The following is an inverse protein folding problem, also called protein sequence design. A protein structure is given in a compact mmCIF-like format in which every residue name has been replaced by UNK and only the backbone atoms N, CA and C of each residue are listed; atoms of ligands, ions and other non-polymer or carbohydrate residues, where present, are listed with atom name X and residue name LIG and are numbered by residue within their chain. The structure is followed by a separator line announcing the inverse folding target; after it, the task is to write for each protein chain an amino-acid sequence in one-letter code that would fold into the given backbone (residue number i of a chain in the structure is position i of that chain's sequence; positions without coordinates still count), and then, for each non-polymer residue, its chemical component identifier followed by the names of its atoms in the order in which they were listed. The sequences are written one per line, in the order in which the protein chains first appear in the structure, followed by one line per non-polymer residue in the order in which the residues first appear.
data_IF_937349356591
#
_entry.id   IF_937349356591
#
_cell.length_a   1.000
_cell.length_b   1.000
_cell.length_c   1.000
_cell.angle_alpha   90.00
_cell.angle_beta   90.00
_cell.angle_gamma   90.00
#
_symmetry.space_group_name_H-M   'P 1'
#
loop_
_entity.id
_entity.type
_entity.pdbx_description
1 polymer ?
#
# COMPACT_ATOMS: atom_id res chain seq x y z
N UNK A 1 7.32 -4.75 6.33
CA UNK A 1 7.66 -5.74 5.42
C UNK A 1 6.45 -6.32 4.96
N UNK A 2 5.95 -6.58 3.84
CA UNK A 2 4.74 -6.99 3.19
C UNK A 2 4.76 -8.53 3.92
N UNK A 3 3.82 -8.58 4.68
CA UNK A 3 2.70 -9.69 5.11
C UNK A 3 1.84 -10.58 3.89
N UNK A 4 2.39 -12.04 3.39
CA UNK A 4 1.87 -12.54 2.44
C UNK A 4 0.69 -13.34 2.71
N UNK A 5 0.50 -13.61 3.72
CA UNK A 5 -0.62 -14.54 4.26
C UNK A 5 -1.56 -13.15 4.70
N UNK A 6 -1.40 -12.26 5.16
CA UNK A 6 -2.30 -11.19 5.38
C UNK A 6 -2.93 -10.27 4.58
N UNK A 7 -1.89 -10.07 3.61
CA UNK A 7 -2.18 -9.35 2.32
C UNK A 7 -2.30 -7.81 3.00
N UNK A 8 -1.48 -7.41 4.25
CA UNK A 8 -1.14 -6.31 4.68
C UNK A 8 0.12 -6.12 5.09
N UNK A 9 0.46 -4.81 5.27
CA UNK A 9 1.85 -4.32 5.91
C UNK A 9 1.67 -4.72 7.08
N UNK A 10 2.80 -5.26 7.43
CA UNK A 10 3.43 -5.68 8.75
C UNK A 10 4.79 -4.79 9.08
N UNK A 11 5.10 -4.79 10.88
CA UNK A 11 6.97 -4.25 11.11
C UNK A 11 7.59 -5.06 11.11
N UNK A 12 9.07 -4.61 10.06
CA UNK A 12 10.09 -5.66 9.69
C UNK A 12 10.62 -6.00 10.80
N UNK A 13 12.00 -7.11 10.94
CA UNK A 13 12.65 -7.83 11.76
C UNK A 13 13.57 -6.36 12.25
N UNK A 14 13.86 -6.32 13.43
CA UNK A 14 15.10 -5.32 13.66
C UNK A 14 16.12 -5.48 12.76
N UNK A 15 16.31 -4.20 12.19
CA UNK A 15 17.58 -4.21 11.30
C UNK A 15 17.50 -4.18 9.87
N UNK A 16 16.22 -4.65 9.39
CA UNK A 16 15.89 -5.07 8.45
C UNK A 16 15.35 -3.59 7.38
N UNK A 17 16.02 -2.80 7.14
CA UNK A 17 16.05 -1.57 6.67
C UNK A 17 15.29 -1.44 5.17
N UNK A 18 15.18 -2.32 4.04
CA UNK A 18 14.86 -2.80 3.08
C UNK A 18 14.48 -4.19 2.55
N UNK A 19 13.44 -4.60 1.95
CA UNK A 19 12.75 -5.52 1.75
C UNK A 19 12.63 -5.39 0.53
N UNK A 20 12.31 -6.30 -0.35
CA UNK A 20 11.78 -6.39 -1.38
C UNK A 20 9.95 -6.86 -1.37
N UNK A 21 9.01 -6.22 -2.23
CA UNK A 21 8.07 -6.09 -1.98
C UNK A 21 7.47 -6.84 -3.50
N UNK A 22 6.54 -7.74 -3.06
CA UNK A 22 5.96 -8.39 -3.91
C UNK A 22 5.76 -7.46 -5.07
N UNK A 23 5.24 -8.24 -6.28
CA UNK A 23 4.94 -7.65 -7.53
C UNK A 23 3.74 -6.43 -7.49
N UNK A 24 3.78 -5.18 -7.85
CA UNK A 24 2.47 -4.76 -7.71
C UNK A 24 2.00 -4.04 -9.16
N UNK A 25 0.71 -4.51 -9.38
CA UNK A 25 -0.22 -4.20 -10.50
C UNK A 25 -0.75 -2.46 -10.03
N UNK A 26 -0.46 -2.20 -11.50
CA UNK A 26 -0.96 -0.81 -11.02
C UNK A 26 -1.84 -0.35 -12.59
N UNK A 27 -2.99 -0.01 -12.16
CA UNK A 27 -4.00 0.19 -13.25
C UNK A 27 -4.47 1.80 -13.26
N UNK A 28 -4.92 2.14 -14.56
CA UNK A 28 -5.71 3.56 -14.33
C UNK A 28 -6.75 3.43 -14.82
N UNK A 29 -7.56 4.60 -14.68
CA UNK A 29 -8.70 4.49 -15.16
C UNK A 29 -9.50 5.70 -15.27
N UNK A 30 -10.18 5.78 -16.43
CA UNK A 30 -10.67 7.72 -16.38
C UNK A 30 -12.23 7.50 -15.59
N UNK A 31 -12.30 8.75 -15.04
CA UNK A 31 -13.50 8.33 -14.37
C UNK A 31 -15.02 9.15 -15.55
N UNK A 32 -14.59 9.29 -16.18
CA UNK A 32 -15.48 9.78 -17.49
C UNK A 32 -16.05 8.17 -18.42
N UNK A 33 -14.91 7.18 -18.25
CA UNK A 33 -15.62 5.81 -18.90
C UNK A 33 -16.64 5.17 -18.25
N UNK A 34 -17.45 5.21 -18.66
CA UNK A 34 -18.18 4.05 -17.66
C UNK A 34 -17.68 2.71 -16.88
N UNK A 35 -17.71 3.08 -15.82
CA UNK A 35 -16.74 2.10 -14.98
C UNK A 35 -17.87 1.07 -15.31
N UNK A 36 -17.25 -0.58 -15.88
CA UNK A 36 -18.23 -1.70 -16.00
C UNK A 36 -17.48 -1.95 -14.30
N UNK A 37 -18.63 -1.73 -13.73
CA UNK A 37 -18.62 -2.07 -12.06
C UNK A 37 -17.83 -3.78 -11.63
N UNK A 38 -16.89 -2.96 -11.31
CA UNK A 38 -16.66 -4.51 -10.49
C UNK A 38 -16.79 -4.47 -9.25
N UNK A 39 -18.68 -4.43 -9.14
CA UNK A 39 -19.57 -5.05 -8.27
C UNK A 39 -18.59 -6.14 -7.41
N UNK A 40 -17.65 -5.94 -6.56
CA UNK A 40 -17.34 -6.56 -5.33
C UNK A 40 -18.75 -6.98 -5.03
N UNK A 41 -19.58 -8.34 -5.20
CA UNK A 41 -20.78 -8.79 -4.51
C UNK A 41 -20.89 -8.55 -2.87
N UNK A 42 -20.64 -7.69 -2.20
CA UNK A 42 -21.00 -8.04 -0.89
C UNK A 42 -22.20 -9.17 -0.65
N UNK A 43 -22.12 -9.82 -0.86
CA UNK A 43 -22.32 -11.32 -0.09
C UNK A 43 -23.69 -10.78 0.97
N UNK A 44 -24.55 -10.62 1.38
CA UNK A 44 -25.49 -10.17 2.44
C UNK A 44 -24.79 -11.54 3.79
N UNK A 45 -24.43 -11.43 4.68
CA UNK A 45 -24.30 -12.12 5.95
C UNK A 45 -22.98 -12.41 6.30
N UNK A 46 -21.57 -11.89 5.62
CA UNK A 46 -20.47 -11.86 6.48
C UNK A 46 -20.60 -11.35 7.77
N UNK A 47 -19.64 -11.93 8.26
CA UNK A 47 -19.55 -11.18 10.12
C UNK A 47 -18.81 -10.02 10.22
N UNK A 48 -19.28 -9.01 11.11
CA UNK A 48 -18.61 -7.71 11.07
C UNK A 48 -16.96 -7.69 10.96
N UNK A 49 -17.04 -7.82 9.45
CA UNK A 49 -15.62 -6.55 8.81
C UNK A 49 -14.93 -5.44 9.57
N UNK A 50 -14.02 -5.94 10.55
CA UNK A 50 -13.49 -4.92 11.38
C UNK A 50 -13.10 -4.14 9.86
N UNK A 51 -13.08 -2.59 9.79
CA UNK A 51 -12.92 -1.67 8.99
C UNK A 51 -11.15 -1.87 8.53
N UNK A 52 -11.14 -2.14 7.22
CA UNK A 52 -9.59 -2.30 7.05
C UNK A 52 -9.72 -0.84 6.85
N UNK A 53 -7.78 -0.46 7.18
CA UNK A 53 -7.61 0.93 7.62
C UNK A 53 -6.29 0.56 6.66
N UNK A 54 -6.26 1.47 5.46
CA UNK A 54 -5.30 2.18 4.83
C UNK A 54 -4.42 3.13 5.22
N UNK A 55 -3.19 2.69 4.75
CA UNK A 55 -1.82 3.58 4.59
C UNK A 55 -1.66 4.13 3.41
N UNK A 56 -1.12 5.57 2.91
CA UNK A 56 -1.22 6.10 2.00
C UNK A 56 0.59 6.42 2.01
N UNK A 57 1.33 5.25 1.42
CA UNK A 57 2.28 5.03 1.23
C UNK A 57 3.20 5.29 -0.11
N UNK A 58 4.10 6.62 -0.06
CA UNK A 58 4.33 7.12 -1.03
C UNK A 58 5.64 6.42 -1.84
N UNK A 59 5.37 6.08 -2.99
CA UNK A 59 6.37 5.58 -4.00
C UNK A 59 7.43 6.35 -4.33
N UNK A 60 8.62 6.19 -4.57
CA UNK A 60 9.77 6.78 -5.02
C UNK A 60 10.50 6.11 -5.91
N UNK A 61 11.19 7.29 -7.31
CA UNK A 61 11.78 6.21 -8.03
C UNK A 61 13.54 5.80 -7.10
N UNK A 62 13.96 6.70 -6.56
CA UNK A 62 15.31 6.29 -5.70
C UNK A 62 15.10 6.86 -4.63
N UNK A 63 16.16 6.05 -3.72
CA UNK A 63 16.42 5.94 -2.40
C UNK A 63 16.17 7.27 -1.43
N UNK A 64 16.82 8.57 -2.06
CA UNK A 64 16.40 9.71 -1.88
C UNK A 64 15.00 10.88 -2.10
N UNK A 65 14.33 10.13 -0.53
CA UNK A 65 13.04 10.73 -0.31
C UNK A 65 12.92 12.34 -0.74
N UNK A 66 13.09 12.66 -1.84
CA UNK A 66 12.76 14.47 -2.17
C UNK A 66 11.44 14.21 -3.10
N UNK A 67 10.69 15.40 -2.94
CA UNK A 67 9.50 15.50 -4.27
C UNK A 67 10.02 15.55 -5.65
N UNK A 68 11.21 15.60 -5.86
CA UNK A 68 11.66 15.54 -7.33
C UNK A 68 11.58 14.01 -7.74
N UNK A 69 11.72 12.98 -6.65
CA UNK A 69 12.16 11.27 -6.84
C UNK A 69 10.70 10.74 -6.46
N UNK A 70 9.69 11.71 -6.32
CA UNK A 70 7.96 11.35 -5.86
C UNK A 70 7.10 10.90 -7.50
N UNK A 71 6.65 9.63 -7.26
CA UNK A 71 6.14 9.12 -8.71
C UNK A 71 4.35 9.22 -8.27
N UNK A 72 3.99 8.70 -7.00
CA UNK A 72 2.29 8.37 -6.80
C UNK A 72 2.58 7.96 -5.27
N UNK A 73 1.12 7.63 -4.75
CA UNK A 73 1.12 6.64 -3.27
C UNK A 73 0.20 5.99 -3.80
N UNK A 74 0.59 4.68 -3.03
CA UNK A 74 -0.17 3.28 -3.37
C UNK A 74 -0.66 3.57 -1.61
N UNK A 75 -2.52 3.13 -1.76
CA UNK A 75 -2.83 3.00 -0.60
C UNK A 75 -2.73 1.31 0.11
N UNK A 76 -1.98 1.28 0.87
CA UNK A 76 -1.43 0.13 1.59
C UNK A 76 -2.65 -0.99 2.69
N UNK A 77 -3.06 -1.99 2.72
CA UNK A 77 -3.76 -2.27 3.35
C UNK A 77 -2.78 -2.52 4.77
N UNK A 78 -3.21 -1.99 5.93
CA UNK A 78 -2.09 -1.92 7.26
C UNK A 78 -3.25 -2.82 8.32
N UNK A 79 -3.12 -3.12 9.47
CA UNK A 79 -3.46 -3.71 10.65
C UNK A 79 -3.59 -1.92 11.62
N UNK A 80 -3.04 -1.38 11.78
CA UNK A 80 -2.89 -0.12 12.32
C UNK A 80 -3.11 0.95 12.27
N UNK A 81 -3.13 2.24 12.45
CA UNK A 81 -4.03 3.33 11.52
C UNK A 81 -2.47 4.25 10.34
N UNK A 82 -3.11 5.01 10.20
CA UNK A 82 -2.65 5.36 8.83
C UNK A 82 -1.03 6.26 9.61
N UNK A 83 -1.42 6.89 10.75
CA UNK A 83 -0.38 7.73 11.55
C UNK A 83 0.43 6.87 11.60
N UNK A 84 0.78 5.78 12.27
CA UNK A 84 1.40 4.74 12.53
C UNK A 84 2.65 4.72 11.44
N UNK A 85 2.47 4.24 10.53
CA UNK A 85 2.95 4.17 9.38
C UNK A 85 3.97 5.55 8.88
N UNK A 86 2.90 6.28 8.55
CA UNK A 86 3.66 8.13 8.12
C UNK A 86 4.55 8.55 9.21
N UNK A 87 4.89 8.14 10.70
CA UNK A 87 5.63 8.19 11.41
C UNK A 87 7.15 7.75 11.86
N UNK A 88 6.63 6.06 11.09
CA UNK A 88 8.02 5.06 10.93
C UNK A 88 8.57 5.83 9.15
N UNK A 89 7.80 6.82 8.91
CA UNK A 89 8.59 7.32 7.31
C UNK A 89 8.50 5.74 6.38
N UNK A 90 7.94 5.04 6.04
CA UNK A 90 7.79 4.22 5.27
C UNK A 90 7.15 4.10 3.98
N UNK A 91 8.05 3.96 3.07
CA UNK A 91 7.89 4.24 1.51
C UNK A 91 8.34 3.07 0.71
N UNK A 92 7.90 3.07 -0.62
CA UNK A 92 8.44 2.41 -1.71
C UNK A 92 9.52 3.10 -2.61
N UNK A 93 10.19 2.29 -2.89
CA UNK A 93 11.50 2.44 -3.67
C UNK A 93 11.52 1.85 -4.74
N UNK A 94 11.95 2.89 -6.19
CA UNK A 94 11.90 1.52 -7.08
C UNK A 94 13.33 1.20 -7.62
N UNK A 95 14.19 1.85 -6.54
CA UNK A 95 15.88 1.23 -6.71
C UNK A 95 16.15 1.09 -5.14
N UNK A 96 16.72 -0.19 -5.00
CA UNK A 96 17.48 0.55 -3.26
C UNK A 96 18.83 0.52 -3.82
N UNK A 97 19.67 1.11 -5.00
CA UNK A 97 21.03 1.54 -5.24
C UNK A 97 21.09 3.18 -5.40
#
# INVERSE_FOLDING_TARGET
MWDRVNKRLKDPLPGDLYRELPMLLISAYNKEAPQQALVQAVKPGAAKKTKQEYYRCPVYKYPSRSDNNWIFDVRLPVAEDDAYWRMRGVALLGTTD
#
